data_IF_226109692869
#
_entry.id   IF_226109692869
#
_cell.length_a   1.000
_cell.length_b   1.000
_cell.length_c   1.000
_cell.angle_alpha   90.00
_cell.angle_beta   90.00
_cell.angle_gamma   90.00
#
_symmetry.space_group_name_H-M   'P 1'
#
loop_
_entity.id
_entity.type
_entity.pdbx_description
1 polymer ?
#
# COMPACT_ATOMS: atom_id res chain seq x y z
N UNK A 1 -4.62 30.01 2.21
CA UNK A 1 -4.92 28.64 2.23
C UNK A 1 -4.04 28.00 3.24
N UNK A 2 -4.56 27.29 4.54
CA UNK A 2 -3.70 27.16 5.55
C UNK A 2 -2.65 25.67 4.74
N UNK A 3 -1.62 25.69 5.83
CA UNK A 3 -0.48 24.98 5.59
C UNK A 3 -0.88 23.29 5.90
N UNK A 4 -0.46 22.21 4.88
CA UNK A 4 -1.38 21.01 5.19
C UNK A 4 -0.02 20.50 5.86
N UNK A 5 -0.18 21.60 7.56
CA UNK A 5 0.78 20.52 8.42
C UNK A 5 0.00 20.17 9.32
N UNK A 6 0.79 19.39 10.76
CA UNK A 6 0.21 19.63 11.93
C UNK A 6 1.26 20.23 12.55
N UNK A 7 1.18 20.53 13.58
CA UNK A 7 2.27 21.73 14.89
C UNK A 7 1.89 20.60 15.91
N UNK A 8 3.29 20.27 16.75
CA UNK A 8 3.18 19.43 17.72
C UNK A 8 4.10 19.95 18.98
N UNK A 9 3.31 20.66 19.84
CA UNK A 9 4.22 21.33 20.75
C UNK A 9 4.68 20.05 21.98
N UNK A 10 5.63 20.13 22.38
CA UNK A 10 6.52 19.15 23.35
C UNK A 10 6.27 20.09 24.72
N UNK A 11 5.32 19.64 26.19
CA UNK A 11 5.06 19.99 26.73
C UNK A 11 5.76 20.38 27.75
N UNK A 12 6.80 18.83 27.71
CA UNK A 12 8.36 18.57 28.83
C UNK A 12 9.08 20.05 28.53
N UNK A 13 9.37 20.17 27.30
CA UNK A 13 10.10 21.42 26.66
C UNK A 13 9.74 22.67 26.16
N UNK A 14 8.67 22.80 26.14
CA UNK A 14 7.97 24.11 25.19
C UNK A 14 8.18 24.06 23.86
N UNK A 15 8.79 23.12 23.28
CA UNK A 15 9.30 23.87 21.97
C UNK A 15 8.05 23.12 21.04
N UNK A 16 7.42 23.65 19.51
CA UNK A 16 6.79 23.81 19.06
C UNK A 16 7.42 22.83 17.73
N UNK A 17 6.99 21.74 17.05
CA UNK A 17 7.07 21.68 15.67
C UNK A 17 6.31 21.55 14.64
N UNK A 18 6.44 21.35 13.81
CA UNK A 18 5.56 21.40 12.04
C UNK A 18 5.82 20.35 11.46
N UNK A 19 4.97 19.71 10.80
CA UNK A 19 5.26 18.16 10.58
C UNK A 19 4.32 18.29 9.26
N UNK A 20 5.10 18.08 7.92
CA UNK A 20 3.65 17.49 7.13
C UNK A 20 3.15 16.58 6.60
N UNK A 21 1.46 16.94 6.59
CA UNK A 21 0.65 15.95 6.13
C UNK A 21 0.15 15.24 4.98
N UNK A 22 1.03 14.82 4.27
CA UNK A 22 0.86 13.26 2.89
C UNK A 22 -0.24 12.88 3.20
N UNK A 23 -1.59 12.55 1.99
CA UNK A 23 -2.39 11.36 2.54
C UNK A 23 -2.81 10.71 3.54
N UNK A 24 -3.52 12.09 4.52
CA UNK A 24 -4.00 12.05 5.75
C UNK A 24 -2.98 11.18 6.85
N UNK A 25 -1.57 11.59 6.09
CA UNK A 25 -0.66 10.33 7.26
C UNK A 25 0.85 11.39 7.47
N UNK A 26 1.22 11.32 8.75
CA UNK A 26 2.39 12.00 9.08
C UNK A 26 3.56 10.91 8.62
N UNK A 27 4.56 11.28 7.96
CA UNK A 27 6.17 10.65 8.48
C UNK A 27 6.67 10.22 9.77
N UNK A 28 6.48 8.81 10.23
CA UNK A 28 7.17 8.51 11.65
C UNK A 28 8.26 9.07 12.08
N UNK A 29 8.99 9.01 10.92
CA UNK A 29 10.21 9.94 11.11
C UNK A 29 10.85 11.18 11.68
N UNK A 30 9.80 11.48 10.94
CA UNK A 30 9.69 13.16 10.94
C UNK A 30 9.50 13.74 13.03
N UNK A 31 8.78 12.64 13.47
CA UNK A 31 8.60 12.66 14.96
C UNK A 31 10.22 12.68 15.18
N UNK A 32 11.46 12.39 14.95
CA UNK A 32 12.64 11.99 15.75
C UNK A 32 13.13 13.59 15.85
N UNK A 33 12.83 14.92 15.14
CA UNK A 33 13.16 15.94 15.90
C UNK A 33 12.80 16.33 17.07
N UNK A 34 11.68 15.67 17.71
CA UNK A 34 11.21 16.05 19.15
C UNK A 34 12.22 15.77 19.73
N UNK A 35 12.31 16.07 20.88
CA UNK A 35 13.69 15.68 22.01
C UNK A 35 13.61 16.01 23.00
N UNK A 36 13.56 15.70 24.20
CA UNK A 36 14.04 16.25 25.75
C UNK A 36 15.43 16.45 25.64
N UNK A 37 16.58 15.74 25.53
CA UNK A 37 17.86 15.71 25.75
C UNK A 37 18.59 15.93 24.40
N UNK A 38 19.62 16.87 23.60
CA UNK A 38 19.29 17.23 22.38
C UNK A 38 20.49 15.65 21.71
N UNK A 39 21.02 14.80 22.93
CA UNK A 39 21.64 13.07 22.76
C UNK A 39 20.71 12.35 22.19
N UNK A 40 19.52 12.14 22.89
CA UNK A 40 18.41 11.70 22.61
C UNK A 40 18.03 10.81 20.68
N UNK A 41 17.82 9.87 20.35
CA UNK A 41 17.46 9.15 20.11
C UNK A 41 16.53 9.73 18.82
N UNK A 42 15.36 10.49 19.38
CA UNK A 42 14.47 11.13 19.04
C UNK A 42 12.96 10.54 19.79
N UNK A 43 11.86 11.19 19.15
CA UNK A 43 10.41 10.28 19.45
C UNK A 43 10.22 9.56 18.60
N UNK A 44 9.51 8.65 19.08
CA UNK A 44 8.97 7.27 17.88
C UNK A 44 7.56 6.89 18.40
N UNK A 45 6.73 6.18 17.08
CA UNK A 45 5.66 5.70 17.07
C UNK A 45 5.56 4.79 18.48
N UNK A 46 4.72 4.27 19.08
CA UNK A 46 4.08 3.17 19.47
C UNK A 46 3.23 2.74 19.18
N UNK A 47 2.84 1.98 18.35
CA UNK A 47 1.98 0.93 17.56
C UNK A 47 1.47 -0.32 17.31
N UNK A 48 1.37 -0.60 18.12
CA UNK A 48 1.56 -2.56 18.19
C UNK A 48 0.56 -3.41 17.05
N UNK A 49 1.05 -3.78 16.09
CA UNK A 49 0.32 -4.17 15.20
C UNK A 49 -0.05 -3.64 14.09
N UNK A 50 0.64 -2.28 13.63
CA UNK A 50 0.47 -0.84 12.90
C UNK A 50 -1.03 -0.94 12.78
N UNK A 51 -2.06 -1.07 13.46
CA UNK A 51 -3.38 -0.58 13.68
C UNK A 51 -3.52 0.80 13.07
N UNK A 52 -2.90 2.05 13.48
CA UNK A 52 -2.74 3.21 12.93
C UNK A 52 -1.30 3.13 12.30
N UNK A 53 -0.61 2.88 11.42
CA UNK A 53 0.49 3.39 11.06
C UNK A 53 0.38 2.64 9.53
N UNK A 54 0.47 3.67 8.49
CA UNK A 54 0.34 3.36 7.07
C UNK A 54 1.97 2.96 6.95
N UNK A 55 2.09 1.54 6.51
CA UNK A 55 3.51 1.12 6.06
C UNK A 55 3.97 1.33 5.17
N UNK A 56 2.85 1.44 3.81
CA UNK A 56 3.25 1.50 2.14
C UNK A 56 2.48 2.44 1.41
N UNK A 57 2.57 3.07 0.44
CA UNK A 57 1.58 3.74 -0.55
C UNK A 57 1.67 2.33 -1.53
N UNK A 58 0.49 2.14 -2.03
CA UNK A 58 0.10 0.91 -2.78
C UNK A 58 -1.19 1.84 -3.85
N UNK A 59 -1.15 1.13 -4.98
CA UNK A 59 -2.23 1.31 -6.13
C UNK A 59 -2.73 0.14 -6.66
N UNK A 60 -2.50 -0.73 -5.67
CA UNK A 60 -3.04 -2.62 -6.18
C UNK A 60 -4.23 -2.33 -5.64
N UNK A 61 -4.40 -1.90 -4.09
CA UNK A 61 -5.86 -2.08 -3.75
C UNK A 61 -6.48 -1.63 -2.77
N UNK A 62 -7.89 -1.16 -2.78
CA UNK A 62 -8.79 -0.53 -1.88
C UNK A 62 -9.92 -1.36 -0.99
N UNK A 63 -9.67 -1.24 -0.13
CA UNK A 63 -10.80 -1.92 1.00
C UNK A 63 -11.70 -0.59 1.82
N UNK A 64 -12.78 -0.71 2.15
CA UNK A 64 -13.32 -0.50 3.47
C UNK A 64 -14.45 -1.31 3.28
N UNK A 65 -14.46 -1.56 4.58
CA UNK A 65 -15.01 -2.36 5.60
C UNK A 65 -16.20 -2.18 5.92
N UNK A 66 -16.47 -1.16 6.30
CA UNK A 66 -17.74 0.21 6.62
C UNK A 66 -18.64 -0.41 5.78
N UNK A 67 -18.51 0.19 4.59
CA UNK A 67 -19.10 0.36 3.07
C UNK A 67 -18.71 -0.68 2.62
N UNK A 68 -18.28 -1.91 3.10
CA UNK A 68 -18.20 -3.21 2.15
C UNK A 68 -17.73 -3.08 1.05
N UNK A 69 -16.58 -2.14 0.44
CA UNK A 69 -16.04 -2.09 -0.84
C UNK A 69 -15.19 -2.49 -0.72
N UNK A 70 -14.67 -3.10 -1.92
CA UNK A 70 -13.51 -3.78 -2.35
C UNK A 70 -12.92 -3.68 -4.03
N UNK A 71 -12.20 -2.72 -4.47
CA UNK A 71 -11.54 -2.25 -5.52
C UNK A 71 -10.01 -3.17 -6.00
N UNK A 72 -9.67 -3.67 -7.09
CA UNK A 72 -8.60 -4.19 -7.53
C UNK A 72 -7.96 -3.07 -8.91
N UNK A 73 -7.00 -1.74 -8.42
CA UNK A 73 -7.12 -1.22 -9.25
C UNK A 73 -7.92 0.39 -10.18
N UNK A 74 -8.55 0.60 -8.75
CA UNK A 74 -9.85 1.15 -8.93
C UNK A 74 -11.22 0.22 -9.63
N UNK A 75 -11.16 -0.61 -10.06
CA UNK A 75 -12.45 -1.60 -10.47
C UNK A 75 -13.15 -2.42 -9.13
N UNK A 76 -14.52 -1.97 -8.83
CA UNK A 76 -15.38 -3.20 -7.77
C UNK A 76 -15.31 -4.05 -8.43
N UNK A 77 -14.81 -4.86 -7.37
CA UNK A 77 -14.77 -6.17 -7.53
C UNK A 77 -15.55 -7.12 -7.82
N UNK A 78 -16.86 -6.87 -7.61
CA UNK A 78 -18.50 -7.49 -7.93
C UNK A 78 -18.10 -6.75 -9.97
N UNK A 79 -17.47 -6.20 -10.87
CA UNK A 79 -17.49 -5.91 -12.38
C UNK A 79 -16.49 -6.80 -12.22
N UNK A 80 -15.30 -7.07 -11.41
CA UNK A 80 -14.25 -7.92 -12.37
C UNK A 80 -14.87 -9.54 -12.04
N UNK A 81 -15.35 -9.82 -11.18
CA UNK A 81 -16.35 -11.40 -10.83
C UNK A 81 -16.98 -11.54 -11.78
N UNK A 82 -17.83 -10.83 -12.17
CA UNK A 82 -18.47 -10.82 -13.02
C UNK A 82 -18.10 -10.82 -15.17
N UNK A 83 -17.57 -9.80 -15.25
CA UNK A 83 -16.70 -9.44 -16.07
C UNK A 83 -15.32 -9.68 -17.06
N UNK A 84 -14.61 -10.86 -16.03
CA UNK A 84 -13.31 -10.89 -16.09
C UNK A 84 -12.92 -12.26 -15.53
N UNK A 85 -11.40 -12.70 -16.16
CA UNK A 85 -11.12 -14.26 -16.00
C UNK A 85 -10.41 -13.81 -14.96
N UNK A 86 -9.63 -14.62 -14.32
CA UNK A 86 -8.83 -14.96 -13.07
C UNK A 86 -7.23 -14.30 -13.72
N UNK A 87 -6.93 -14.85 -15.12
CA UNK A 87 -5.90 -14.56 -15.69
C UNK A 87 -5.91 -12.71 -16.46
N UNK A 88 -7.20 -12.10 -16.93
CA UNK A 88 -7.47 -10.94 -16.72
C UNK A 88 -7.14 -10.22 -15.51
N UNK A 89 -7.57 -10.88 -14.47
CA UNK A 89 -7.22 -9.97 -12.92
C UNK A 89 -6.02 -9.97 -12.94
N UNK A 90 -4.92 -11.52 -12.69
CA UNK A 90 -3.96 -11.59 -12.69
C UNK A 90 -3.53 -10.46 -13.57
N UNK A 91 -3.39 -10.49 -14.62
CA UNK A 91 -2.49 -9.30 -15.31
C UNK A 91 -3.07 -7.76 -15.07
N UNK A 92 -3.80 -7.67 -14.67
CA UNK A 92 -4.60 -6.00 -14.11
C UNK A 92 -3.70 -5.87 -12.50
N UNK A 93 -3.82 -6.59 -12.05
CA UNK A 93 -2.99 -7.23 -10.52
C UNK A 93 -1.06 -6.48 -10.82
N UNK A 94 -0.76 -6.95 -11.81
CA UNK A 94 0.70 -7.10 -11.91
C UNK A 94 1.52 -5.96 -12.72
N UNK A 95 -0.03 -5.73 -13.91
CA UNK A 95 0.73 -4.33 -14.77
C UNK A 95 -0.10 -2.95 -13.97
N UNK A 96 -1.07 -3.20 -13.60
CA UNK A 96 -1.85 -2.03 -13.26
C UNK A 96 -3.35 -1.23 -14.60
N UNK A 97 -3.07 -2.52 -15.35
CA UNK A 97 -4.60 -2.42 -16.23
C UNK A 97 -4.61 -3.68 -16.78
N UNK A 98 -6.16 -3.61 -17.46
CA UNK A 98 -6.72 -4.56 -17.89
C UNK A 98 -6.03 -4.93 -19.37
N UNK A 99 -6.18 -5.89 -19.43
CA UNK A 99 -5.06 -6.26 -20.86
C UNK A 99 -6.02 -6.01 -22.15
N UNK A 100 -5.54 -5.47 -23.27
CA UNK A 100 -5.83 -5.96 -24.99
C UNK A 100 -5.85 -7.67 -24.86
N UNK A 101 -6.78 -7.59 -26.18
CA UNK A 101 -7.13 -9.07 -26.80
C UNK A 101 -5.86 -9.67 -27.22
N UNK A 102 -4.75 -8.99 -27.87
CA UNK A 102 -3.66 -9.17 -27.92
C UNK A 102 -2.58 -9.87 -26.89
N UNK A 103 -2.61 -8.97 -26.03
CA UNK A 103 -1.78 -8.96 -24.99
C UNK A 103 -2.30 -10.17 -23.78
N UNK A 104 -3.98 -10.50 -24.13
CA UNK A 104 -4.32 -11.68 -23.10
C UNK A 104 -4.17 -12.72 -23.84
N UNK A 105 -3.92 -12.82 -25.21
CA UNK A 105 -3.72 -14.21 -25.61
C UNK A 105 -1.71 -14.91 -25.65
N UNK A 106 -1.09 -13.48 -25.92
CA UNK A 106 0.06 -13.88 -25.26
C UNK A 106 0.50 -13.95 -23.44
N UNK A 107 0.00 -13.61 -22.81
CA UNK A 107 -0.33 -13.38 -21.64
C UNK A 107 -0.53 -15.34 -21.13
N UNK A 108 -1.68 -15.77 -21.62
CA UNK A 108 -2.30 -17.54 -21.32
C UNK A 108 -1.26 -17.94 -22.17
N UNK A 109 -0.63 -17.94 -23.47
CA UNK A 109 0.43 -18.60 -23.76
C UNK A 109 1.74 -18.64 -22.65
N UNK A 110 2.28 -17.26 -21.95
CA UNK A 110 3.29 -17.15 -21.41
C UNK A 110 3.03 -18.21 -20.58
N UNK A 111 2.21 -17.97 -19.69
CA UNK A 111 1.72 -18.94 -18.30
C UNK A 111 1.45 -20.31 -18.50
N UNK A 112 1.06 -20.74 -20.01
CA UNK A 112 0.62 -22.25 -19.68
C UNK A 112 2.10 -22.28 -20.12
N UNK A 113 2.92 -21.83 -21.04
CA UNK A 113 4.13 -22.72 -21.18
C UNK A 113 5.03 -22.65 -19.64
N UNK A 114 4.69 -21.60 -19.15
CA UNK A 114 5.74 -21.47 -17.58
C UNK A 114 5.17 -22.73 -16.44
N UNK A 115 3.66 -23.49 -16.69
CA UNK A 115 3.52 -24.26 -15.92
C UNK A 115 4.42 -25.06 -15.91
N UNK A 116 5.34 -25.91 -16.44
CA UNK A 116 6.00 -26.91 -16.43
C UNK A 116 6.84 -26.64 -15.25
N UNK A 117 7.18 -27.63 -14.26
CA UNK A 117 8.45 -27.85 -13.61
C UNK A 117 9.08 -29.03 -13.41
N UNK A 118 10.28 -27.96 -13.25
CA UNK A 118 11.63 -28.71 -13.35
C UNK A 118 11.50 -30.50 -12.30
N UNK A 119 12.00 -31.58 -12.83
CA UNK A 119 11.13 -32.90 -12.54
C UNK A 119 12.02 -32.93 -11.34
N UNK A 120 13.24 -32.18 -10.66
CA UNK A 120 14.02 -32.03 -9.26
C UNK A 120 12.92 -31.75 -8.41
N UNK A 121 11.39 -30.93 -8.65
CA UNK A 121 11.15 -30.61 -7.94
C UNK A 121 9.78 -31.92 -7.26
N UNK A 122 9.92 -32.77 -8.32
CA UNK A 122 8.69 -33.90 -7.93
C UNK A 122 9.42 -34.87 -6.90
N UNK A 123 10.41 -34.61 -6.28
CA UNK A 123 11.41 -35.53 -5.58
C UNK A 123 11.33 -34.84 -4.26
N UNK A 124 10.79 -33.88 -3.99
CA UNK A 124 10.70 -33.95 -2.44
C UNK A 124 9.97 -34.19 -1.54
#
# INVERSE_FOLDING_TARGET
MSANTLTITDNRTGKQYEIAIENDTIRAMDLRQIKVVDEDFGMMTYDPAFMNTASCKSSITFIDGDLGILRYRGYPIEQLAESSTYLEVAYLLLYGELPTAPQLEEWKYQITHHTFVHESIKKV
#
